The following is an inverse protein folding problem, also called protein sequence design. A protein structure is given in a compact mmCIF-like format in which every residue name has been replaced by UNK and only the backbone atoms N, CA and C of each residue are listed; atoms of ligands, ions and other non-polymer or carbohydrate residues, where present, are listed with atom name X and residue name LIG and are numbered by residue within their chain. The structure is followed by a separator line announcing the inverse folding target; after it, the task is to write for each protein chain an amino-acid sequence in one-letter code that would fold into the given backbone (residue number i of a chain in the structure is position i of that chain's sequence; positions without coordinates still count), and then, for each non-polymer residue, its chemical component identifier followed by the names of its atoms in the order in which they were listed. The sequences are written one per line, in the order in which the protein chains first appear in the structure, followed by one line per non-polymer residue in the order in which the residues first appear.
data_IF_653761765495
#
_entry.id   IF_653761765495
#
_cell.length_a   1.000
_cell.length_b   1.000
_cell.length_c   1.000
_cell.angle_alpha   90.00
_cell.angle_beta   90.00
_cell.angle_gamma   90.00
#
_symmetry.space_group_name_H-M   'P 1'
#
loop_
_entity.id
_entity.type
_entity.pdbx_description
1 polymer ?
#
# COMPACT_ATOMS: atom_id res chain seq x y z
N UNK A 1 19.68 -59.85 2.66
CA UNK A 1 20.20 -59.03 4.01
C UNK A 1 20.65 -58.02 3.61
N UNK A 2 19.92 -56.73 3.45
CA UNK A 2 20.49 -55.42 2.66
C UNK A 2 19.87 -54.42 3.61
N UNK A 3 21.06 -53.77 4.77
CA UNK A 3 20.71 -52.79 5.71
C UNK A 3 20.38 -51.48 5.28
N UNK A 4 19.00 -51.31 6.11
CA UNK A 4 18.20 -49.64 5.95
C UNK A 4 19.16 -48.93 6.31
N UNK A 5 18.67 -47.48 5.24
CA UNK A 5 18.99 -46.27 5.27
C UNK A 5 17.95 -45.65 6.44
N UNK A 6 18.36 -44.76 7.30
CA UNK A 6 17.09 -44.26 7.59
C UNK A 6 16.91 -42.50 6.73
N UNK A 7 15.51 -42.81 6.69
CA UNK A 7 14.92 -41.40 6.38
C UNK A 7 14.59 -40.34 7.30
N UNK A 8 14.83 -39.07 6.43
CA UNK A 8 14.45 -37.95 6.96
C UNK A 8 13.67 -37.57 7.91
N UNK A 9 14.15 -37.11 9.16
CA UNK A 9 12.67 -36.65 10.55
C UNK A 9 11.62 -35.53 10.00
N UNK A 10 10.62 -35.68 10.30
CA UNK A 10 9.82 -34.71 10.44
C UNK A 10 9.75 -33.97 11.68
N UNK A 11 10.30 -32.83 11.47
CA UNK A 11 9.63 -31.69 12.93
C UNK A 11 8.35 -31.45 12.74
N UNK A 12 7.56 -32.37 13.39
CA UNK A 12 6.17 -31.73 14.41
C UNK A 12 6.63 -30.25 15.34
N UNK A 13 6.01 -29.37 14.60
CA UNK A 13 5.66 -27.91 15.40
C UNK A 13 4.11 -28.03 15.44
N UNK A 14 3.65 -27.81 16.84
CA UNK A 14 2.68 -28.10 17.49
C UNK A 14 1.96 -26.69 17.64
N UNK A 15 1.18 -26.60 16.59
CA UNK A 15 0.17 -25.74 16.24
C UNK A 15 -1.40 -25.93 16.38
N UNK A 16 -1.50 -27.00 17.15
CA UNK A 16 -3.19 -26.99 17.59
C UNK A 16 -4.18 -25.54 17.35
N UNK A 17 -5.20 -26.01 16.95
CA UNK A 17 -6.10 -26.35 17.42
C UNK A 17 -6.92 -26.54 16.07
N UNK A 18 -8.34 -27.96 15.97
CA UNK A 18 -9.29 -27.95 15.20
C UNK A 18 -10.15 -27.51 15.09
N UNK A 19 -10.97 -27.33 14.03
CA UNK A 19 -12.52 -27.01 13.86
C UNK A 19 -13.14 -28.15 14.48
N UNK A 20 -14.67 -27.60 14.73
CA UNK A 20 -15.85 -28.72 15.00
C UNK A 20 -16.24 -28.65 16.81
N UNK A 21 -17.41 -28.21 16.87
CA UNK A 21 -18.86 -28.48 17.24
C UNK A 21 -19.39 -27.28 16.97
N UNK A 22 -20.77 -28.17 16.45
CA UNK A 22 -22.02 -27.24 16.47
C UNK A 22 -22.71 -26.55 17.53
N UNK A 23 -23.47 -25.41 16.91
CA UNK A 23 -24.53 -25.30 18.02
C UNK A 23 -25.46 -24.34 17.81
N UNK A 24 -26.80 -25.24 18.03
CA UNK A 24 -28.18 -24.37 17.70
C UNK A 24 -28.25 -23.34 18.48
N UNK A 25 -29.29 -22.36 18.04
CA UNK A 25 -29.68 -20.95 18.38
C UNK A 25 -30.50 -20.75 19.42
N UNK A 26 -30.31 -20.50 20.41
CA UNK A 26 -31.46 -19.74 21.61
C UNK A 26 -32.20 -18.48 20.98
N UNK A 27 -33.59 -18.52 20.78
CA UNK A 27 -34.46 -17.32 20.95
C UNK A 27 -33.86 -16.25 21.95
N UNK A 28 -34.06 -15.01 22.06
CA UNK A 28 -34.06 -14.22 22.95
C UNK A 28 -33.88 -12.29 22.29
N UNK A 29 -35.38 -11.83 22.28
CA UNK A 29 -35.26 -10.27 21.86
C UNK A 29 -35.07 -9.76 23.26
N UNK A 30 -34.11 -8.88 22.98
CA UNK A 30 -34.17 -7.43 24.17
C UNK A 30 -33.90 -6.18 23.78
N UNK A 31 -34.66 -5.35 23.62
CA UNK A 31 -33.60 -4.15 23.19
C UNK A 31 -33.84 -3.48 24.33
N UNK A 32 -33.07 -2.37 24.64
CA UNK A 32 -33.97 -1.06 24.78
C UNK A 32 -33.56 -0.16 24.19
N UNK A 33 -34.38 1.19 24.09
CA UNK A 33 -34.45 2.17 23.71
C UNK A 33 -33.65 3.06 25.02
N UNK A 34 -32.79 4.43 24.31
CA UNK A 34 -31.98 5.12 25.38
C UNK A 34 -31.49 6.38 24.74
N UNK A 35 -32.68 7.36 24.63
CA UNK A 35 -32.31 8.60 24.55
C UNK A 35 -30.83 9.35 25.10
N UNK A 36 -30.35 10.36 23.94
CA UNK A 36 -29.81 12.06 24.84
C UNK A 36 -29.91 12.81 23.38
N UNK A 37 -30.58 13.89 23.42
CA UNK A 37 -30.70 14.80 22.62
C UNK A 37 -30.26 15.96 23.67
N UNK A 38 -29.28 16.86 23.28
CA UNK A 38 -28.34 17.32 23.79
C UNK A 38 -28.71 19.39 23.33
N UNK A 39 -29.11 20.31 23.40
CA UNK A 39 -30.31 21.35 23.22
C UNK A 39 -28.63 22.27 23.20
N UNK A 40 -28.91 22.88 22.25
CA UNK A 40 -27.92 24.35 21.93
C UNK A 40 -28.56 24.95 22.40
N UNK A 41 -28.13 26.26 23.38
CA UNK A 41 -28.43 27.72 23.52
C UNK A 41 -27.51 28.82 22.74
N UNK A 42 -28.26 29.82 23.04
CA UNK A 42 -27.82 30.89 21.90
C UNK A 42 -27.18 31.59 22.34
N UNK A 43 -26.31 31.90 21.42
CA UNK A 43 -24.81 33.14 21.27
C UNK A 43 -25.29 34.59 21.90
N UNK A 44 -24.69 34.56 22.95
CA UNK A 44 -25.05 36.31 23.04
C UNK A 44 -23.81 37.15 22.39
N UNK A 45 -24.77 38.40 22.02
CA UNK A 45 -24.17 39.38 21.16
C UNK A 45 -22.66 40.19 21.79
N UNK A 46 -22.08 41.06 20.87
CA UNK A 46 -20.84 41.46 20.66
C UNK A 46 -21.58 42.59 20.70
N UNK A 47 -21.14 43.66 21.72
CA UNK A 47 -21.38 45.09 21.47
C UNK A 47 -20.30 45.66 20.37
N UNK A 48 -20.39 47.23 19.53
CA UNK A 48 -19.96 47.88 18.73
C UNK A 48 -18.89 48.62 19.08
N UNK A 49 -17.24 48.26 18.55
CA UNK A 49 -16.60 48.84 18.95
C UNK A 49 -16.34 50.18 18.50
N UNK A 50 -16.13 51.23 19.26
CA UNK A 50 -15.52 52.43 19.12
C UNK A 50 -14.33 53.08 18.78
N UNK A 51 -13.94 54.14 17.67
CA UNK A 51 -13.21 54.67 17.21
C UNK A 51 -11.69 54.55 18.19
N UNK A 52 -10.66 53.71 17.53
CA UNK A 52 -9.01 53.84 17.90
C UNK A 52 -8.82 55.32 18.43
N UNK A 53 -7.85 55.00 19.66
CA UNK A 53 -7.43 56.39 19.67
C UNK A 53 -5.92 56.69 18.79
N UNK A 54 -6.13 57.53 18.27
CA UNK A 54 -4.98 58.19 17.28
C UNK A 54 -3.64 58.61 18.44
N UNK A 55 -2.53 57.82 17.79
CA UNK A 55 -1.80 58.11 18.55
C UNK A 55 -0.79 59.40 18.23
N UNK A 56 0.09 60.17 19.34
CA UNK A 56 0.39 61.26 19.20
C UNK A 56 1.41 61.29 18.22
N UNK A 57 1.42 62.42 17.33
CA UNK A 57 2.72 62.84 16.31
C UNK A 57 3.87 63.03 17.37
N UNK A 58 5.15 61.98 17.06
CA UNK A 58 6.10 61.95 17.18
C UNK A 58 7.12 63.35 17.28
N UNK A 59 7.36 63.63 18.11
CA UNK A 59 8.80 64.94 17.54
C UNK A 59 9.91 64.56 16.20
N UNK A 60 9.73 65.64 15.09
CA UNK A 60 10.15 65.41 13.85
C UNK A 60 11.71 64.94 14.05
N UNK A 61 12.01 64.85 15.39
CA UNK A 61 13.75 64.35 15.59
C UNK A 61 13.92 63.08 15.71
N UNK A 62 12.92 62.38 16.68
CA UNK A 62 12.85 60.81 16.85
C UNK A 62 12.38 60.10 15.30
N UNK A 63 11.93 60.30 14.72
CA UNK A 63 11.48 60.29 13.33
C UNK A 63 12.32 60.24 12.06
N UNK A 64 12.81 61.18 12.51
CA UNK A 64 14.46 61.66 11.72
C UNK A 64 15.45 60.71 11.70
N UNK A 65 16.20 60.37 13.28
CA UNK A 65 16.62 59.52 13.17
C UNK A 65 16.41 58.01 13.65
N UNK A 66 15.72 58.01 13.84
CA UNK A 66 15.21 56.46 13.46
C UNK A 66 14.95 56.03 11.86
N UNK A 67 14.68 57.49 10.51
CA UNK A 67 14.89 56.81 9.77
C UNK A 67 16.15 56.56 9.21
N UNK A 68 17.40 57.78 9.68
CA UNK A 68 18.67 57.71 9.04
C UNK A 68 19.20 55.98 9.82
N UNK A 69 18.62 55.91 10.67
CA UNK A 69 19.11 54.71 11.64
C UNK A 69 18.50 53.47 10.63
N UNK A 70 17.61 53.40 10.12
CA UNK A 70 16.97 52.32 9.17
C UNK A 70 16.16 51.49 9.78
N UNK A 71 15.44 52.41 10.99
CA UNK A 71 14.68 51.35 12.04
C UNK A 71 13.53 50.97 11.66
N UNK A 72 12.72 49.97 11.71
CA UNK A 72 11.46 49.73 11.40
C UNK A 72 10.76 50.70 12.06
N UNK A 73 9.22 50.74 11.80
CA UNK A 73 8.57 51.57 12.22
C UNK A 73 7.75 51.40 13.54
N UNK A 74 8.11 51.05 14.08
CA UNK A 74 7.70 50.02 15.41
C UNK A 74 8.82 50.19 16.51
N UNK A 75 9.92 49.98 15.95
CA UNK A 75 11.11 50.65 16.59
C UNK A 75 11.16 52.02 16.93
N UNK A 76 10.80 52.44 15.65
CA UNK A 76 11.59 54.04 15.37
C UNK A 76 9.69 54.40 16.69
N UNK A 77 9.30 54.13 16.52
CA UNK A 77 7.76 54.68 17.44
C UNK A 77 8.55 54.28 19.16
N UNK A 78 8.24 53.46 19.52
CA UNK A 78 9.16 53.14 20.79
C UNK A 78 10.22 54.07 20.99
N UNK A 79 11.22 54.36 20.08
CA UNK A 79 12.22 55.11 20.27
C UNK A 79 11.56 56.43 20.86
N UNK A 80 10.71 57.50 19.45
CA UNK A 80 9.79 58.25 19.95
C UNK A 80 9.00 58.43 21.30
N UNK A 81 8.60 57.42 21.75
CA UNK A 81 8.30 56.95 23.22
C UNK A 81 9.22 57.39 24.56
N UNK A 82 10.69 57.27 24.08
CA UNK A 82 11.47 57.78 25.22
C UNK A 82 11.70 58.80 25.81
N UNK A 83 10.65 59.62 26.75
CA UNK A 83 11.05 60.81 26.78
C UNK A 83 12.41 61.15 27.26
N UNK A 84 12.61 62.43 26.24
CA UNK A 84 14.25 62.60 26.30
C UNK A 84 13.99 64.15 27.06
N UNK A 85 14.52 64.39 28.33
CA UNK A 85 14.43 65.59 28.95
C UNK A 85 14.75 66.94 28.52
N UNK A 86 13.98 68.02 28.58
CA UNK A 86 13.99 68.97 27.71
C UNK A 86 15.47 69.45 27.53
N UNK A 87 15.47 70.17 26.53
CA UNK A 87 17.30 70.81 26.54
C UNK A 87 17.69 72.01 27.79
N UNK A 88 18.88 71.87 27.95
CA UNK A 88 19.16 72.03 29.04
C UNK A 88 19.08 71.82 30.93
N UNK A 89 18.28 70.46 30.70
CA UNK A 89 17.91 70.13 32.00
C UNK A 89 19.32 69.03 32.22
N UNK A 90 19.50 69.10 33.60
CA UNK A 90 20.91 68.72 33.97
C UNK A 90 21.01 67.15 33.41
N UNK A 91 19.97 66.48 33.42
CA UNK A 91 20.07 64.76 33.13
C UNK A 91 20.06 64.73 31.67
N UNK A 92 20.02 65.94 30.83
CA UNK A 92 19.87 65.47 29.37
C UNK A 92 20.88 64.66 28.49
N UNK A 93 22.51 64.98 29.39
CA UNK A 93 23.52 63.98 28.50
C UNK A 93 22.90 62.63 28.96
N UNK A 94 23.06 62.25 30.56
CA UNK A 94 22.87 60.31 30.92
C UNK A 94 21.45 60.13 30.12
N UNK A 95 20.20 60.56 29.88
CA UNK A 95 19.25 60.33 28.99
C UNK A 95 19.65 60.27 27.33
N UNK A 96 20.48 60.99 26.95
CA UNK A 96 20.76 61.06 25.31
C UNK A 96 21.28 59.47 25.51
N UNK A 97 22.85 59.26 26.19
CA UNK A 97 23.17 58.18 26.47
C UNK A 97 22.47 56.62 26.74
N UNK A 98 21.66 57.28 27.40
CA UNK A 98 20.72 55.82 27.14
C UNK A 98 19.82 55.64 26.09
N UNK A 99 19.12 56.76 25.67
CA UNK A 99 18.79 56.35 24.19
C UNK A 99 19.72 55.45 23.46
N UNK A 100 20.51 56.60 22.86
CA UNK A 100 21.97 56.09 22.22
C UNK A 100 22.16 54.71 22.33
N UNK A 101 22.40 54.16 23.67
CA UNK A 101 22.95 52.72 24.12
C UNK A 101 21.22 51.71 23.62
N UNK A 102 20.06 52.16 23.62
CA UNK A 102 18.82 51.54 23.24
C UNK A 102 19.24 51.47 21.75
N UNK A 103 19.12 52.48 21.04
CA UNK A 103 19.39 52.32 19.14
C UNK A 103 20.51 51.44 18.94
N UNK A 104 21.19 51.13 19.92
CA UNK A 104 22.71 50.53 19.55
C UNK A 104 22.27 49.15 19.34
N UNK A 105 21.45 48.56 20.85
CA UNK A 105 20.75 47.05 20.92
C UNK A 105 20.10 46.72 19.89
N UNK A 106 18.98 47.80 19.52
CA UNK A 106 17.83 47.64 18.55
C UNK A 106 18.14 46.87 17.64
N UNK A 107 19.63 48.34 16.56
CA UNK A 107 19.92 48.04 15.79
C UNK A 107 20.92 46.83 15.37
N UNK A 108 21.74 46.31 16.76
CA UNK A 108 22.34 44.63 16.92
C UNK A 108 21.08 43.69 16.48
N UNK A 109 20.27 44.00 17.16
CA UNK A 109 19.13 42.21 16.96
C UNK A 109 18.36 42.58 16.05
N UNK A 110 18.18 43.85 15.21
CA UNK A 110 17.75 43.32 14.12
C UNK A 110 18.98 42.93 12.93
N UNK A 111 20.02 43.44 12.99
CA UNK A 111 21.29 43.03 12.05
C UNK A 111 21.39 41.26 12.28
N UNK A 112 21.31 41.19 14.07
CA UNK A 112 20.88 39.53 14.05
C UNK A 112 19.57 38.84 13.26
N UNK A 113 18.65 39.48 13.92
CA UNK A 113 17.48 38.81 13.46
C UNK A 113 17.22 38.94 11.75
N UNK A 114 18.44 39.39 11.00
CA UNK A 114 18.55 39.73 9.32
C UNK A 114 19.84 38.21 9.16
N UNK A 115 20.31 37.74 9.93
CA UNK A 115 21.59 36.89 9.76
C UNK A 115 20.49 35.17 10.10
N UNK A 116 20.07 35.32 11.44
CA UNK A 116 19.15 34.19 11.26
C UNK A 116 18.40 33.78 10.28
N UNK A 117 17.64 34.88 9.85
CA UNK A 117 16.81 34.59 8.57
C UNK A 117 17.55 34.61 7.33
N UNK A 118 18.23 35.01 6.72
CA UNK A 118 19.48 34.38 6.16
C UNK A 118 20.05 32.92 5.98
N UNK A 119 20.40 32.82 7.57
CA UNK A 119 20.55 31.48 7.79
C UNK A 119 19.49 30.39 7.50
N UNK A 120 18.57 30.46 7.55
CA UNK A 120 17.27 29.61 7.76
C UNK A 120 17.06 29.72 6.25
N UNK A 121 17.14 30.75 5.59
CA UNK A 121 16.72 30.71 3.74
C UNK A 121 17.71 29.74 3.18
N UNK A 122 19.20 30.00 3.45
CA UNK A 122 20.15 29.14 3.41
C UNK A 122 19.70 27.82 3.31
N UNK A 123 19.50 27.25 4.69
CA UNK A 123 19.05 26.22 5.30
C UNK A 123 17.79 25.20 4.23
N UNK A 124 17.04 26.18 4.39
CA UNK A 124 15.50 25.76 3.65
C UNK A 124 16.07 25.37 1.92
N UNK A 125 16.86 26.02 1.43
CA UNK A 125 17.27 25.70 -0.22
C UNK A 125 18.46 24.41 0.06
N UNK A 126 19.55 24.34 1.27
CA UNK A 126 20.34 23.22 1.01
C UNK A 126 19.55 21.73 1.29
N UNK A 127 18.31 22.34 1.95
CA UNK A 127 17.13 21.17 2.34
C UNK A 127 16.25 20.49 0.97
N UNK A 128 15.97 21.38 0.63
CA UNK A 128 15.43 21.50 -0.94
C UNK A 128 16.41 20.78 -2.02
N UNK A 129 17.23 21.52 -2.63
CA UNK A 129 18.19 20.72 -3.14
C UNK A 129 18.63 19.23 -2.54
N UNK A 130 18.76 18.85 -1.42
CA UNK A 130 19.29 17.39 -0.66
C UNK A 130 17.89 16.47 -1.17
N UNK A 131 16.34 17.29 -1.38
CA UNK A 131 15.23 16.40 -1.67
C UNK A 131 15.26 16.48 -2.67
N UNK A 132 15.61 17.23 -3.71
CA UNK A 132 15.82 16.75 -5.28
C UNK A 132 16.61 16.29 -5.69
N UNK A 133 17.82 16.29 -5.01
CA UNK A 133 18.84 15.16 -5.94
C UNK A 133 18.26 13.65 -4.99
N UNK A 134 17.45 13.40 -3.88
CA UNK A 134 17.18 12.11 -3.81
C UNK A 134 15.55 11.85 -4.68
N UNK A 135 15.11 12.86 -5.18
CA UNK A 135 14.09 12.72 -6.01
C UNK A 135 14.79 11.78 -6.95
N UNK A 136 15.77 12.29 -7.38
CA UNK A 136 16.40 12.22 -8.66
C UNK A 136 17.35 10.70 -8.94
N UNK A 137 18.03 10.02 -7.75
CA UNK A 137 18.74 9.31 -7.42
C UNK A 137 17.77 8.20 -6.92
N UNK A 138 16.35 8.38 -6.23
CA UNK A 138 15.52 7.62 -6.63
C UNK A 138 14.76 7.08 -7.88
N UNK A 139 14.44 8.00 -8.96
CA UNK A 139 14.24 8.11 -10.33
C UNK A 139 15.42 6.83 -11.26
N UNK A 140 16.48 7.15 -10.88
CA UNK A 140 17.44 6.42 -11.59
C UNK A 140 17.18 5.06 -10.67
N UNK A 141 17.42 5.00 -9.89
CA UNK A 141 16.69 3.35 -8.74
C UNK A 141 15.51 2.54 -9.50
N UNK A 142 14.77 3.46 -9.90
CA UNK A 142 13.38 2.84 -10.35
C UNK A 142 13.47 2.44 -11.88
N UNK A 143 14.20 3.50 -13.01
CA UNK A 143 14.61 3.02 -14.22
C UNK A 143 15.68 1.67 -14.06
N UNK A 144 16.71 1.25 -13.35
CA UNK A 144 17.16 0.49 -13.02
C UNK A 144 16.62 -1.05 -12.64
N UNK A 145 15.60 -0.75 -11.75
CA UNK A 145 14.83 -2.01 -11.26
C UNK A 145 13.82 -2.44 -12.59
N UNK A 146 13.24 -1.33 -13.17
CA UNK A 146 12.35 -1.82 -14.34
C UNK A 146 12.89 -2.10 -15.63
N UNK A 147 14.57 -1.80 -15.91
CA UNK A 147 15.26 -2.36 -17.15
C UNK A 147 15.63 -3.59 -16.39
N UNK A 148 15.93 -3.70 -15.40
CA UNK A 148 16.47 -5.84 -15.11
C UNK A 148 15.52 -6.20 -15.29
N UNK A 149 13.86 -6.08 -14.51
CA UNK A 149 13.12 -6.77 -14.92
C UNK A 149 12.24 -7.12 -16.45
N UNK A 150 12.56 -6.32 -16.96
CA UNK A 150 12.51 -6.39 -18.13
C UNK A 150 13.56 -7.00 -19.11
N UNK A 151 14.54 -7.12 -18.50
CA UNK A 151 15.74 -7.52 -19.08
C UNK A 151 15.19 -9.59 -18.54
N UNK A 152 14.96 -9.75 -17.71
CA UNK A 152 14.33 -10.95 -16.69
C UNK A 152 13.76 -11.38 -17.79
N UNK A 153 12.14 -10.55 -17.95
CA UNK A 153 11.06 -11.03 -18.79
C UNK A 153 11.45 -11.44 -19.91
N UNK A 154 12.44 -10.54 -20.84
CA UNK A 154 13.01 -11.21 -22.15
C UNK A 154 13.84 -12.57 -22.14
N UNK A 155 14.94 -12.93 -21.43
CA UNK A 155 15.15 -13.56 -20.60
C UNK A 155 14.46 -14.82 -20.57
N UNK A 156 13.33 -15.02 -19.87
CA UNK A 156 12.08 -15.84 -19.74
C UNK A 156 11.49 -16.22 -20.79
N UNK A 157 11.39 -15.33 -21.69
CA UNK A 157 10.40 -15.04 -23.50
C UNK A 157 11.31 -16.26 -24.18
N UNK A 158 12.88 -16.02 -24.02
CA UNK A 158 13.72 -16.24 -25.02
C UNK A 158 14.44 -18.01 -24.43
N UNK A 159 13.90 -18.46 -23.00
CA UNK A 159 13.92 -19.63 -22.85
C UNK A 159 12.83 -20.29 -23.17
N UNK A 160 11.90 -19.81 -22.76
CA UNK A 160 10.35 -20.54 -23.18
C UNK A 160 10.56 -20.75 -24.82
N UNK A 161 10.75 -19.33 -25.76
CA UNK A 161 10.61 -19.94 -27.44
C UNK A 161 11.58 -21.30 -27.37
N UNK A 162 13.00 -21.12 -27.22
CA UNK A 162 13.84 -22.08 -26.97
C UNK A 162 13.55 -23.70 -26.36
N UNK A 163 12.77 -24.06 -25.44
CA UNK A 163 11.54 -25.15 -25.30
C UNK A 163 10.28 -25.39 -26.30
N UNK A 164 9.84 -24.69 -26.54
CA UNK A 164 8.77 -24.60 -27.46
C UNK A 164 9.25 -25.32 -29.24
N UNK A 165 10.44 -24.56 -29.55
CA UNK A 165 11.34 -25.07 -30.80
C UNK A 165 11.80 -26.32 -30.51
N UNK A 166 12.45 -26.77 -29.25
CA UNK A 166 12.69 -28.36 -28.74
C UNK A 166 11.64 -28.82 -28.89
N UNK A 167 10.38 -28.58 -27.91
CA UNK A 167 8.96 -29.55 -28.32
C UNK A 167 8.77 -29.91 -29.08
N UNK A 168 8.57 -28.77 -30.22
CA UNK A 168 7.96 -28.78 -31.66
C UNK A 168 8.94 -30.07 -32.90
N UNK A 169 10.84 -30.04 -32.39
CA UNK A 169 11.53 -30.82 -33.34
C UNK A 169 11.08 -31.94 -32.56
N UNK A 170 10.73 -32.30 -31.55
CA UNK A 170 10.52 -33.85 -30.88
C UNK A 170 9.24 -34.27 -31.42
N UNK A 171 7.67 -33.10 -31.77
CA UNK A 171 7.19 -33.54 -32.56
C UNK A 171 7.33 -34.09 -33.76
N UNK A 172 7.71 -33.44 -34.59
CA UNK A 172 7.99 -33.52 -35.88
C UNK A 172 9.47 -34.69 -36.23
N UNK A 173 10.07 -35.32 -34.99
CA UNK A 173 10.75 -36.70 -35.33
C UNK A 173 9.76 -37.93 -34.90
N UNK A 174 9.08 -37.75 -34.20
CA UNK A 174 8.12 -38.93 -33.67
C UNK A 174 7.18 -38.69 -34.41
N UNK A 175 6.49 -38.34 -35.21
CA UNK A 175 5.60 -38.12 -36.57
C UNK A 175 6.80 -38.64 -37.51
N UNK A 176 7.94 -38.12 -37.91
CA UNK A 176 8.39 -39.45 -39.29
C UNK A 176 9.08 -40.53 -38.38
N UNK A 177 9.25 -40.93 -37.25
CA UNK A 177 9.27 -42.14 -36.97
C UNK A 177 7.76 -42.75 -36.97
N UNK A 178 7.09 -42.95 -36.98
CA UNK A 178 5.46 -42.87 -37.03
C UNK A 178 4.92 -43.27 -38.65
N UNK A 179 5.89 -42.07 -39.16
CA UNK A 179 5.39 -42.50 -40.77
C UNK A 179 6.23 -43.90 -41.31
N UNK A 180 7.56 -43.93 -40.95
CA UNK A 180 8.64 -44.84 -41.18
C UNK A 180 8.16 -46.26 -40.65
N UNK A 181 7.23 -46.13 -39.62
CA UNK A 181 6.32 -47.84 -39.07
C UNK A 181 5.64 -47.93 -39.75
N UNK A 182 5.09 -46.85 -40.37
CA UNK A 182 3.77 -47.35 -41.30
C UNK A 182 4.05 -47.80 -42.84
N UNK A 183 4.89 -47.39 -43.46
CA UNK A 183 5.61 -47.51 -44.79
C UNK A 183 6.24 -49.34 -44.16
N UNK A 184 6.90 -49.68 -43.28
CA UNK A 184 7.22 -51.02 -42.53
C UNK A 184 5.74 -51.81 -43.04
N UNK A 185 4.94 -51.41 -42.02
CA UNK A 185 3.46 -52.21 -42.05
C UNK A 185 3.15 -52.50 -42.82
N UNK A 186 2.78 -51.43 -44.18
CA UNK A 186 2.20 -51.84 -45.47
C UNK A 186 3.29 -52.90 -46.55
N UNK A 187 4.26 -52.46 -45.83
CA UNK A 187 5.23 -53.53 -46.85
C UNK A 187 4.66 -55.29 -46.53
N UNK A 188 4.54 -55.18 -44.82
CA UNK A 188 4.78 -56.53 -44.68
C UNK A 188 3.06 -57.06 -45.13
N UNK A 189 2.27 -56.05 -44.88
CA UNK A 189 0.77 -56.86 -45.74
C UNK A 189 0.89 -56.67 -47.44
N UNK A 190 1.51 -56.43 -48.22
CA UNK A 190 2.09 -57.06 -49.36
C UNK A 190 2.77 -58.05 -49.18
N UNK A 191 3.53 -59.06 -48.24
CA UNK A 191 4.19 -60.14 -47.82
C UNK A 191 3.75 -61.37 -47.50
N UNK A 192 2.18 -60.98 -47.37
CA UNK A 192 1.20 -62.38 -47.56
C UNK A 192 1.24 -62.65 -45.79
N UNK A 193 -0.17 -63.29 -45.56
CA UNK A 193 -0.95 -62.90 -44.07
C UNK A 193 -0.12 -64.17 -43.35
N UNK A 194 0.40 -64.14 -42.19
CA UNK A 194 0.99 -64.00 -41.06
C UNK A 194 0.13 -63.90 -39.99
N UNK A 195 -0.87 -65.25 -39.61
CA UNK A 195 -1.65 -65.72 -38.76
C UNK A 195 -1.50 -64.81 -36.96
N UNK A 196 -1.19 -63.48 -36.63
CA UNK A 196 -0.72 -62.84 -35.80
C UNK A 196 -1.84 -61.78 -35.26
N UNK A 197 -2.81 -62.22 -34.27
CA UNK A 197 -3.21 -61.34 -33.10
C UNK A 197 -3.91 -59.64 -34.00
N UNK A 198 -4.22 -59.78 -35.48
CA UNK A 198 -5.02 -58.71 -35.78
C UNK A 198 -6.08 -57.69 -35.36
N UNK A 199 -6.38 -58.14 -34.16
CA UNK A 199 -7.25 -57.58 -32.99
C UNK A 199 -6.42 -56.89 -32.05
N UNK A 200 -5.27 -57.19 -31.76
CA UNK A 200 -4.51 -56.54 -30.45
C UNK A 200 -3.84 -55.43 -31.57
N UNK A 201 -3.69 -55.24 -32.90
CA UNK A 201 -3.01 -54.00 -33.50
C UNK A 201 -3.85 -53.49 -33.88
N UNK A 202 -5.40 -53.91 -34.36
CA UNK A 202 -6.40 -53.25 -34.56
C UNK A 202 -6.70 -52.41 -33.07
N UNK A 203 -6.74 -52.76 -32.08
CA UNK A 203 -6.84 -52.21 -30.81
C UNK A 203 -6.02 -51.08 -30.53
N UNK A 204 -4.32 -51.50 -30.74
CA UNK A 204 -3.22 -50.34 -31.06
C UNK A 204 -3.95 -48.96 -31.63
N UNK A 205 -4.12 -49.26 -33.21
CA UNK A 205 -4.34 -48.21 -34.24
C UNK A 205 -5.46 -47.30 -34.14
N UNK A 206 -6.61 -47.97 -33.06
CA UNK A 206 -7.74 -47.31 -32.78
C UNK A 206 -7.29 -46.47 -31.32
N UNK A 207 -6.95 -46.63 -30.13
CA UNK A 207 -6.37 -45.95 -29.54
C UNK A 207 -4.59 -44.66 -30.26
N UNK A 208 -3.97 -45.20 -30.95
CA UNK A 208 -3.45 -43.92 -31.66
C UNK A 208 -4.18 -42.66 -32.55
N UNK A 209 -5.46 -43.62 -32.86
CA UNK A 209 -6.18 -42.30 -33.60
C UNK A 209 -7.11 -41.33 -32.53
N UNK A 210 -7.77 -42.32 -31.84
CA UNK A 210 -8.27 -41.79 -30.14
C UNK A 210 -7.00 -40.60 -29.80
N UNK A 211 -5.83 -40.46 -29.68
CA UNK A 211 -4.75 -39.94 -28.99
C UNK A 211 -4.92 -38.48 -30.29
N UNK A 212 -4.85 -39.03 -31.46
CA UNK A 212 -4.52 -38.25 -32.54
C UNK A 212 -5.73 -36.57 -32.79
N UNK A 213 -6.88 -37.52 -32.44
CA UNK A 213 -8.12 -36.29 -32.46
C UNK A 213 -8.09 -35.51 -31.07
N UNK A 214 -7.49 -36.05 -29.75
CA UNK A 214 -7.26 -35.37 -28.72
C UNK A 214 -6.51 -34.50 -29.04
N UNK A 215 -5.21 -34.09 -29.27
CA UNK A 215 -3.94 -33.69 -29.82
C UNK A 215 -4.57 -32.68 -30.76
N UNK A 216 -5.54 -32.86 -31.28
CA UNK A 216 -6.05 -31.85 -32.59
C UNK A 216 -6.84 -30.93 -31.82
N UNK A 217 -8.27 -31.52 -31.06
CA UNK A 217 -8.91 -30.73 -29.90
C UNK A 217 -7.80 -30.02 -28.85
N UNK A 218 -7.06 -30.45 -28.41
CA UNK A 218 -6.22 -29.58 -27.51
C UNK A 218 -5.42 -28.19 -28.38
N UNK A 219 -4.91 -28.99 -30.07
CA UNK A 219 -4.55 -27.57 -30.06
C UNK A 219 -5.55 -26.56 -30.46
N UNK A 220 -6.80 -27.02 -31.14
CA UNK A 220 -7.57 -25.70 -31.34
C UNK A 220 -7.51 -25.15 -30.18
N UNK A 221 -7.88 -25.53 -28.89
CA UNK A 221 -7.98 -25.03 -27.46
C UNK A 221 -7.10 -24.13 -27.35
N UNK A 222 -6.09 -24.46 -27.30
CA UNK A 222 -4.78 -23.43 -27.05
C UNK A 222 -4.58 -22.61 -28.31
N UNK A 223 -5.05 -22.65 -29.33
CA UNK A 223 -5.13 -21.59 -30.39
C UNK A 223 -6.22 -20.65 -29.73
N UNK A 224 -7.34 -20.88 -29.48
CA UNK A 224 -8.03 -19.90 -28.87
C UNK A 224 -8.36 -19.50 -27.69
N UNK A 225 -7.43 -20.30 -26.79
CA UNK A 225 -6.72 -19.23 -25.58
C UNK A 225 -5.41 -17.76 -25.52
N UNK A 226 -4.56 -18.52 -26.89
CA UNK A 226 -4.09 -17.82 -27.63
C UNK A 226 -4.83 -16.13 -27.99
N UNK A 227 -5.67 -16.50 -28.55
CA UNK A 227 -6.09 -15.59 -29.47
C UNK A 227 -7.33 -14.60 -28.04
N UNK A 228 -8.01 -15.44 -27.33
CA UNK A 228 -8.31 -14.67 -25.89
C UNK A 228 -7.38 -13.77 -25.12
N UNK A 229 -6.37 -13.97 -25.05
CA UNK A 229 -5.24 -13.02 -24.61
C UNK A 229 -4.85 -12.22 -25.35
N UNK A 230 -4.66 -12.50 -26.32
CA UNK A 230 -4.18 -11.16 -27.32
C UNK A 230 -4.99 -10.03 -27.48
N UNK A 231 -6.73 -10.71 -27.54
CA UNK A 231 -7.70 -9.62 -27.23
C UNK A 231 -7.73 -8.82 -26.02
N UNK A 232 -7.84 -9.92 -24.97
CA UNK A 232 -7.55 -9.25 -23.72
C UNK A 232 -6.33 -8.09 -23.08
N UNK A 233 -5.05 -8.67 -23.92
CA UNK A 233 -3.98 -7.58 -23.87
C UNK A 233 -4.78 -6.03 -24.38
N UNK A 234 -4.87 -6.45 -25.69
CA UNK A 234 -5.01 -4.67 -26.83
C UNK A 234 -6.52 -4.76 -25.87
N UNK A 235 -7.18 -4.97 -25.48
CA UNK A 235 -8.45 -4.34 -24.18
C UNK A 235 -7.66 -3.63 -23.15
N UNK A 236 -6.70 -4.33 -22.45
CA UNK A 236 -5.83 -3.56 -21.46
C UNK A 236 -4.79 -2.42 -22.33
N UNK A 237 -4.49 -2.48 -22.92
CA UNK A 237 -3.58 -1.49 -24.03
C UNK A 237 -5.13 -0.07 -24.20
N UNK A 238 -5.77 -0.47 -24.88
CA UNK A 238 -6.94 0.25 -25.00
C UNK A 238 -7.25 1.11 -23.98
N UNK A 239 -7.46 0.64 -22.76
CA UNK A 239 -7.92 1.08 -21.35
C UNK A 239 -7.01 2.23 -20.52
N UNK A 240 -5.67 1.72 -20.52
CA UNK A 240 -4.66 2.63 -20.93
C UNK A 240 -4.20 3.83 -21.23
N UNK A 241 -4.60 3.58 -22.99
CA UNK A 241 -4.31 4.92 -23.83
C UNK A 241 -5.35 5.57 -22.90
N UNK A 242 -6.94 5.26 -22.58
CA UNK A 242 -7.90 6.07 -22.11
C UNK A 242 -7.58 6.66 -20.98
N UNK A 243 -6.85 6.26 -20.36
CA UNK A 243 -6.00 6.67 -18.74
C UNK A 243 -5.50 7.44 -19.36
N UNK A 244 -4.58 7.52 -19.82
CA UNK A 244 -3.81 8.66 -20.31
C UNK A 244 -4.30 9.91 -21.13
N UNK A 245 -5.21 9.50 -21.86
CA UNK A 245 -5.94 10.68 -22.32
C UNK A 245 -6.33 11.70 -21.58
N UNK A 246 -7.76 11.00 -20.43
CA UNK A 246 -8.14 11.45 -19.74
C UNK A 246 -6.89 12.14 -18.20
N UNK A 247 -5.68 11.60 -18.15
CA UNK A 247 -5.21 12.37 -17.55
C UNK A 247 -4.78 13.76 -17.84
N UNK A 248 -4.05 13.39 -19.19
CA UNK A 248 -3.75 14.79 -20.28
C UNK A 248 -4.69 15.96 -19.93
N UNK A 249 -6.28 15.40 -19.90
CA UNK A 249 -7.18 16.57 -20.29
C UNK A 249 -7.80 16.79 -18.73
N UNK A 250 -7.14 16.49 -17.70
CA UNK A 250 -7.76 16.40 -16.23
C UNK A 250 -6.59 17.58 -16.09
N UNK A 251 -5.48 17.70 -16.26
CA UNK A 251 -4.00 18.50 -16.48
C UNK A 251 -4.12 19.34 -17.25
N UNK A 252 -4.41 20.03 -18.18
CA UNK A 252 -5.28 21.33 -19.31
C UNK A 252 -5.88 21.44 -18.47
N UNK A 253 -7.14 20.63 -18.23
CA UNK A 253 -8.37 21.52 -17.86
C UNK A 253 -7.74 22.42 -15.47
N UNK A 254 -6.66 22.72 -15.54
CA UNK A 254 -5.96 23.22 -14.17
C UNK A 254 -6.05 21.91 -12.83
N UNK A 255 -6.58 21.08 -12.92
CA UNK A 255 -6.76 20.28 -11.83
C UNK A 255 -5.84 19.64 -10.88
N UNK A 256 -4.92 20.67 -9.95
CA UNK A 256 -4.16 20.43 -9.51
C UNK A 256 -4.12 19.08 -8.07
N UNK A 257 -5.65 18.55 -7.78
CA UNK A 257 -5.90 17.34 -7.16
C UNK A 257 -5.73 16.55 -7.70
N UNK A 258 -5.12 16.00 -9.27
CA UNK A 258 -5.36 14.53 -9.51
C UNK A 258 -3.15 14.38 -8.88
N UNK A 259 -3.53 14.21 -8.50
CA UNK A 259 -2.35 12.73 -7.63
C UNK A 259 -2.69 11.61 -8.59
N UNK A 260 -3.20 11.85 -9.60
CA UNK A 260 -2.91 10.36 -9.82
C UNK A 260 -1.90 9.79 -10.48
N UNK A 261 -1.35 9.21 -9.14
CA UNK A 261 -0.52 7.89 -9.21
C UNK A 261 -0.83 7.23 -10.93
N UNK A 262 1.07 7.27 -11.54
CA UNK A 262 0.93 6.39 -12.74
C UNK A 262 0.18 4.79 -12.90
N UNK A 263 -0.88 4.80 -13.61
CA UNK A 263 -1.31 3.07 -13.91
C UNK A 263 0.11 2.47 -14.36
N UNK A 264 0.96 3.15 -14.52
CA UNK A 264 2.63 2.38 -15.07
C UNK A 264 3.22 2.18 -13.63
N UNK A 265 3.21 2.95 -12.99
CA UNK A 265 3.68 2.74 -11.75
C UNK A 265 3.73 1.17 -10.79
N UNK A 266 3.29 0.47 -11.01
CA UNK A 266 2.31 -0.81 -10.70
C UNK A 266 3.45 -1.25 -9.41
N UNK A 267 4.58 -0.74 -9.34
CA UNK A 267 5.62 -0.71 -8.59
C UNK A 267 5.43 -0.99 -7.13
N UNK A 268 6.53 -2.18 -6.17
CA UNK A 268 5.51 -1.70 -4.62
C UNK A 268 6.22 -0.29 -4.28
N UNK A 269 5.20 0.12 -3.39
CA UNK A 269 5.23 1.26 -2.65
C UNK A 269 6.36 1.58 -2.15
N UNK A 270 7.30 2.60 -1.67
CA UNK A 270 8.34 2.68 -0.56
C UNK A 270 7.41 3.40 0.18
N UNK A 271 7.83 2.81 1.56
CA UNK A 271 7.72 3.28 2.78
C UNK A 271 8.05 4.94 2.94
N UNK A 272 9.02 5.10 2.25
CA UNK A 272 9.83 6.63 2.65
C UNK A 272 9.13 7.79 1.44
N UNK A 273 8.41 7.17 0.28
CA UNK A 273 7.93 8.15 -0.97
C UNK A 273 6.36 7.80 -0.90
N UNK A 274 5.51 7.40 0.44
CA UNK A 274 4.05 7.56 0.16
C UNK A 274 3.41 8.82 -0.06
N UNK A 275 2.17 8.67 -1.43
CA UNK A 275 1.75 9.70 -1.59
C UNK A 275 0.67 10.17 -0.33
N UNK A 276 0.16 11.66 -0.79
CA UNK A 276 -0.71 12.12 0.31
C UNK A 276 -1.96 11.12 -0.08
N UNK A 277 -2.44 10.96 1.39
CA UNK A 277 -3.90 10.44 1.18
C UNK A 277 -4.98 11.26 2.50
N UNK A 278 -5.89 11.39 1.85
CA UNK A 278 -7.13 12.10 2.36
C UNK A 278 -7.77 10.75 3.62
N UNK A 279 -8.23 9.78 2.66
CA UNK A 279 -9.52 9.11 3.33
C UNK A 279 -8.75 7.58 3.74
N UNK A 280 -9.27 6.78 4.96
CA UNK A 280 -8.74 5.30 5.27
C UNK A 280 -9.11 4.64 3.74
N UNK A 281 -10.43 5.20 2.72
CA UNK A 281 -10.50 4.33 1.48
C UNK A 281 -9.60 4.16 0.79
N UNK A 282 -8.92 5.55 0.35
CA UNK A 282 -7.52 6.01 -0.24
C UNK A 282 -6.86 5.10 -0.34
N UNK A 283 -6.29 4.98 0.80
CA UNK A 283 -5.08 3.98 1.33
C UNK A 283 -5.50 2.76 1.27
N UNK A 284 -6.37 2.04 1.59
CA UNK A 284 -6.29 0.85 0.86
C UNK A 284 -6.68 0.45 -0.05
N UNK A 285 -7.24 1.49 -1.52
CA UNK A 285 -7.39 1.54 -2.69
C UNK A 285 -5.60 1.51 -3.61
N UNK A 286 -4.86 2.57 -2.87
CA UNK A 286 -3.45 2.59 -2.98
C UNK A 286 -3.37 1.57 -3.29
N UNK A 287 -3.18 1.34 -1.73
CA UNK A 287 -2.30 -0.04 -1.21
C UNK A 287 -2.34 -1.55 -1.82
N UNK A 288 -3.63 -1.52 -2.19
CA UNK A 288 -4.10 -2.97 -2.95
C UNK A 288 -3.83 -2.62 -4.64
N UNK A 289 -4.00 -1.24 -5.13
CA UNK A 289 -3.30 -1.18 -6.64
C UNK A 289 -1.45 -1.24 -6.78
N UNK A 290 -0.93 -1.38 -5.81
CA UNK A 290 0.68 -1.50 -5.60
C UNK A 290 1.12 -3.09 -4.62
N UNK A 291 0.22 -3.90 -4.12
CA UNK A 291 0.56 -4.85 -3.50
C UNK A 291 0.89 -6.04 -3.92
N UNK A 292 2.11 -6.49 -3.96
CA UNK A 292 2.03 -7.63 -5.10
C UNK A 292 1.76 -9.15 -3.59
N UNK A 293 1.89 -9.09 -3.10
CA UNK A 293 1.32 -10.62 -2.08
C UNK A 293 0.34 -10.44 -1.19
N UNK A 294 -0.16 -8.99 -0.50
CA UNK A 294 -1.21 -8.82 0.08
C UNK A 294 -2.64 -8.93 -0.84
N UNK A 295 -3.54 -10.09 -0.52
CA UNK A 295 -4.82 -9.98 -1.12
C UNK A 295 -6.25 -9.42 -0.68
N UNK A 296 -6.49 -8.39 -1.19
CA UNK A 296 -7.33 -7.46 -0.29
C UNK A 296 -8.72 -7.98 -0.72
N UNK A 297 -9.62 -8.44 0.65
CA UNK A 297 -11.01 -9.07 -0.25
C UNK A 297 -11.87 -7.41 0.25
N UNK A 298 -13.60 -8.15 -0.49
CA UNK A 298 -14.42 -6.87 -0.40
C UNK A 298 -14.73 -6.31 0.84
N UNK A 299 -14.42 -7.11 2.09
CA UNK A 299 -14.38 -6.76 3.46
C UNK A 299 -13.69 -5.55 3.59
N UNK A 300 -12.43 -5.35 3.23
CA UNK A 300 -11.43 -4.19 3.72
C UNK A 300 -12.16 -3.21 3.04
N UNK A 301 -12.11 -2.97 1.71
CA UNK A 301 -13.00 -1.73 1.17
C UNK A 301 -13.98 -1.09 1.51
N UNK A 302 -15.24 -2.02 1.39
CA UNK A 302 -16.26 -1.66 2.41
C UNK A 302 -16.29 -1.10 4.10
N UNK A 303 -15.31 -2.07 4.79
CA UNK A 303 -15.35 -1.36 6.43
C UNK A 303 -14.10 0.02 5.78
N UNK A 304 -13.13 -0.08 5.09
CA UNK A 304 -12.47 1.48 4.86
C UNK A 304 -12.97 2.55 4.52
N UNK A 305 -14.19 2.35 3.76
CA UNK A 305 -15.16 3.01 3.15
C UNK A 305 -15.77 4.20 4.35
N UNK A 306 -15.85 3.49 5.58
CA UNK A 306 -16.73 3.86 6.93
C UNK A 306 -16.09 4.32 8.31
N UNK A 307 -14.95 4.35 7.81
CA UNK A 307 -13.54 3.99 8.97
C UNK A 307 -12.97 5.84 8.86
N UNK A 308 -13.38 6.47 10.17
CA UNK A 308 -13.00 8.27 10.54
C UNK A 308 -11.70 7.87 11.06
N UNK A 309 -10.63 7.21 10.50
CA UNK A 309 -9.57 7.72 11.00
C UNK A 309 -8.53 8.70 10.44
N UNK A 310 -7.80 9.73 10.92
CA UNK A 310 -7.61 11.18 10.83
C UNK A 310 -6.13 10.92 10.22
N UNK A 311 -5.38 9.64 10.24
CA UNK A 311 -3.81 9.78 9.91
C UNK A 311 -4.24 8.52 8.68
N UNK A 312 -4.39 8.39 7.52
CA UNK A 312 -4.79 7.79 6.73
C UNK A 312 -3.68 7.09 5.69
N UNK A 313 -2.44 7.87 5.61
CA UNK A 313 -1.36 7.90 5.41
C UNK A 313 -0.28 7.16 6.40
N UNK A 314 -0.23 6.97 7.68
CA UNK A 314 0.22 5.99 8.77
C UNK A 314 -0.34 4.67 8.10
N UNK A 315 -2.05 4.58 7.77
CA UNK A 315 -2.01 3.21 7.49
C UNK A 315 -1.63 2.84 5.92
N UNK A 316 -1.58 3.66 4.74
CA UNK A 316 -0.85 3.57 4.04
C UNK A 316 1.09 3.16 4.00
N UNK A 317 1.28 3.49 5.12
CA UNK A 317 2.53 2.88 5.32
C UNK A 317 2.53 1.66 5.85
N UNK A 318 1.92 1.50 6.90
CA UNK A 318 1.91 0.12 7.62
C UNK A 318 1.26 -1.27 6.43
N UNK A 319 0.26 -0.75 5.92
CA UNK A 319 0.07 -1.68 4.40
C UNK A 319 1.11 -1.89 3.57
N UNK A 320 1.82 -0.95 2.84
CA UNK A 320 2.75 -1.21 2.66
C UNK A 320 4.01 -1.82 3.13
N UNK A 321 4.21 -1.92 3.98
CA UNK A 321 5.23 -2.60 5.17
C UNK A 321 4.54 -4.14 5.72
N UNK A 322 3.06 -4.02 5.34
CA UNK A 322 2.48 -5.54 5.57
C UNK A 322 2.63 -6.29 4.55
N UNK A 323 2.65 -5.96 3.35
CA UNK A 323 3.13 -6.24 1.81
C UNK A 323 4.47 -7.40 2.19
N UNK A 324 5.66 -6.59 2.28
CA UNK A 324 6.55 -7.20 2.64
C UNK A 324 6.58 -8.76 4.08
N UNK A 325 5.63 -8.26 4.49
CA UNK A 325 5.59 -9.42 5.58
C UNK A 325 4.15 -10.99 4.73
N UNK A 326 4.14 -10.02 3.86
CA UNK A 326 2.80 -11.47 2.65
C UNK A 326 3.86 -11.78 2.11
N UNK A 327 5.14 -11.30 1.23
CA UNK A 327 6.07 -11.92 0.43
C UNK A 327 6.45 -12.77 1.62
N UNK A 328 6.99 -12.67 2.93
CA UNK A 328 7.73 -13.74 3.45
C UNK A 328 6.88 -14.81 4.04
N UNK A 329 5.49 -14.95 4.32
CA UNK A 329 4.37 -15.74 4.28
C UNK A 329 4.06 -16.25 3.09
N UNK A 330 4.32 -16.00 1.89
CA UNK A 330 3.86 -16.39 0.78
C UNK A 330 4.99 -17.57 0.84
N UNK A 331 6.17 -17.86 0.99
CA UNK A 331 7.41 -18.91 1.02
C UNK A 331 6.98 -20.25 1.39
N UNK A 332 7.29 -20.96 0.22
CA UNK A 332 6.21 -22.31 0.31
C UNK A 332 7.63 -23.23 1.32
N UNK A 333 7.15 -24.23 2.30
CA UNK A 333 8.09 -24.05 3.78
C UNK A 333 7.80 -23.18 4.93
N UNK A 334 7.24 -21.96 4.75
CA UNK A 334 7.20 -21.07 5.54
C UNK A 334 8.45 -20.55 5.97
N UNK A 335 8.33 -19.42 6.60
CA UNK A 335 9.39 -18.47 7.22
C UNK A 335 10.77 -18.71 7.57
N UNK A 336 10.62 -19.81 8.55
CA UNK A 336 11.41 -20.56 9.39
C UNK A 336 11.12 -19.44 10.68
N UNK A 337 10.72 -18.74 11.16
CA UNK A 337 10.67 -17.98 12.07
C UNK A 337 8.47 -17.43 12.33
N UNK A 338 8.63 -16.89 13.93
CA UNK A 338 7.46 -16.74 13.91
C UNK A 338 6.70 -15.10 12.96
N UNK A 339 5.67 -15.60 12.28
CA UNK A 339 5.57 -14.13 11.18
C UNK A 339 5.28 -12.63 12.13
N UNK A 340 5.26 -12.68 13.33
CA UNK A 340 4.98 -11.84 14.07
C UNK A 340 6.82 -11.04 14.55
N UNK A 341 7.98 -11.73 14.42
CA UNK A 341 8.92 -11.36 14.31
C UNK A 341 9.71 -10.35 12.72
N UNK A 342 8.80 -11.51 11.90
CA UNK A 342 8.61 -10.57 10.73
C UNK A 342 8.03 -9.09 10.87
N UNK A 343 7.31 -9.63 11.06
CA UNK A 343 6.26 -7.92 11.50
C UNK A 343 6.48 -6.95 12.41
N UNK A 344 7.40 -7.10 13.20
CA UNK A 344 8.28 -6.27 13.98
C UNK A 344 9.14 -5.96 13.60
N UNK A 345 9.85 -6.94 12.73
CA UNK A 345 11.46 -5.83 11.98
C UNK A 345 10.80 -5.07 10.48
N UNK A 346 9.30 -5.09 10.15
CA UNK A 346 8.64 -4.05 9.52
C UNK A 346 8.27 -2.63 10.18
N UNK A 347 8.28 -2.94 11.60
CA UNK A 347 8.04 -1.88 12.28
C UNK A 347 6.39 -1.54 12.52
N UNK A 348 5.86 -3.45 12.43
CA UNK A 348 4.14 -3.00 12.47
C UNK A 348 4.16 -3.25 14.10
N UNK A 349 2.77 -2.34 14.90
CA UNK A 349 2.62 -3.18 15.98
C UNK A 349 1.15 -4.11 15.35
N UNK A 350 2.04 -5.53 16.28
CA UNK A 350 1.52 -6.83 15.50
C UNK A 350 0.66 -7.00 16.84
N UNK A 351 -0.23 -7.90 16.58
CA UNK A 351 -1.22 -8.80 17.82
C UNK A 351 -1.39 -9.83 16.88
N UNK A 352 -1.37 -10.92 17.19
CA UNK A 352 -1.05 -12.37 17.07
C UNK A 352 -2.27 -12.94 16.90
N UNK A 353 -3.47 -12.70 17.69
CA UNK A 353 -5.06 -12.94 17.50
C UNK A 353 -5.96 -12.32 18.37
N UNK A 354 -6.97 -12.47 17.88
CA UNK A 354 -8.27 -12.06 18.41
C UNK A 354 -8.47 -12.85 19.60
N UNK A 355 -9.03 -12.71 20.71
CA UNK A 355 -9.67 -13.61 21.42
C UNK A 355 -10.71 -14.40 21.04
N UNK A 356 -10.78 -15.66 21.94
CA UNK A 356 -11.51 -16.62 21.04
C UNK A 356 -13.35 -15.93 22.00
N UNK A 357 -13.37 -15.37 22.88
CA UNK A 357 -14.24 -15.05 23.29
C UNK A 357 -15.10 -13.52 22.65
N UNK A 358 -13.87 -13.03 21.95
CA UNK A 358 -14.63 -11.86 20.96
C UNK A 358 -14.74 -12.01 19.81
N UNK A 359 -13.98 -13.39 19.33
CA UNK A 359 -14.47 -13.81 17.99
C UNK A 359 -16.05 -14.41 17.90
N UNK A 360 -15.92 -15.33 19.06
CA UNK A 360 -17.77 -15.94 19.48
C UNK A 360 -18.93 -15.16 19.38
N UNK A 361 -18.66 -14.23 20.78
CA UNK A 361 -19.33 -12.70 20.44
C UNK A 361 -20.16 -12.26 19.37
N UNK A 362 -18.76 -11.60 18.53
CA UNK A 362 -18.79 -10.48 17.41
C UNK A 362 -18.27 -11.50 16.32
N UNK A 363 -19.20 -12.90 16.35
CA UNK A 363 -18.09 -13.56 15.08
C UNK A 363 -18.69 -13.29 13.72
N UNK A 364 -19.80 -12.16 13.37
CA UNK A 364 -20.16 -11.20 12.65
C UNK A 364 -18.95 -10.17 11.66
N UNK A 365 -18.71 -9.61 12.61
CA UNK A 365 -17.73 -8.62 12.36
C UNK A 365 -16.11 -9.24 12.39
N UNK A 366 -15.68 -10.19 12.94
CA UNK A 366 -14.31 -11.35 12.75
C UNK A 366 -14.48 -12.21 11.71
N UNK A 367 -15.86 -12.23 10.73
CA UNK A 367 -15.62 -13.18 9.74
C UNK A 367 -16.01 -12.76 8.30
N UNK A 368 -15.04 -13.01 7.26
CA UNK A 368 -15.49 -12.24 6.04
C UNK A 368 -15.53 -13.50 4.83
N UNK A 369 -15.56 -13.36 3.56
CA UNK A 369 -15.22 -13.78 2.71
C UNK A 369 -14.42 -13.81 1.29
N UNK A 370 -13.95 -14.56 0.67
CA UNK A 370 -13.48 -14.07 -0.08
C UNK A 370 -13.27 -15.58 -1.38
N UNK A 371 -13.93 -15.22 -2.31
CA UNK A 371 -13.58 -15.97 -3.52
C UNK A 371 -15.04 -17.20 -2.99
N UNK A 372 -16.04 -16.88 -2.33
CA UNK A 372 -17.05 -17.41 -1.74
C UNK A 372 -16.68 -18.43 -0.54
N UNK A 373 -15.35 -18.28 0.15
CA UNK A 373 -14.89 -19.11 1.45
C UNK A 373 -14.63 -18.22 2.28
N UNK A 374 -15.67 -18.50 3.64
CA UNK A 374 -15.36 -17.82 4.91
C UNK A 374 -13.97 -18.05 5.49
N UNK A 375 -13.45 -16.30 5.90
CA UNK A 375 -12.42 -16.37 6.61
C UNK A 375 -12.55 -16.06 7.52
N UNK A 376 -11.71 -15.97 8.46
CA UNK A 376 -11.61 -15.17 10.37
C UNK A 376 -10.69 -14.81 10.16
N UNK A 377 -10.74 -13.24 10.93
CA UNK A 377 -9.80 -12.47 11.30
C UNK A 377 -9.04 -13.04 12.38
N UNK A 378 -7.70 -13.17 12.59
CA UNK A 378 -7.34 -13.74 13.46
C UNK A 378 -5.73 -12.45 14.06
N UNK A 379 -4.66 -12.86 13.08
CA UNK A 379 -3.70 -11.46 13.26
C UNK A 379 -4.20 -9.96 13.26
N UNK A 380 -3.30 -9.47 13.67
CA UNK A 380 -4.27 -8.00 13.29
C UNK A 380 -3.25 -7.01 13.78
N UNK A 381 -2.81 -6.04 12.82
CA UNK A 381 -1.66 -4.32 12.91
C UNK A 381 -2.80 -3.66 13.52
N UNK A 382 -2.30 -3.26 14.53
CA UNK A 382 -2.76 -1.98 15.44
C UNK A 382 -1.92 -0.76 15.47
N UNK A 383 -2.69 -0.04 13.79
CA UNK A 383 -2.02 1.03 13.21
C UNK A 383 -2.42 2.22 14.05
N UNK A 384 -3.25 2.25 14.99
CA UNK A 384 -3.62 3.61 16.23
C UNK A 384 -4.00 3.06 16.84
N UNK A 385 -3.55 3.24 18.25
CA UNK A 385 -4.39 2.92 19.69
C UNK A 385 -4.62 4.25 20.71
N UNK A 386 -5.21 4.88 19.77
CA UNK A 386 -5.78 6.57 20.59
C UNK A 386 -7.46 6.21 20.95
N UNK A 387 -7.50 7.29 21.90
CA UNK A 387 -9.07 7.41 22.47
C UNK A 387 -9.71 7.51 21.56
N UNK A 388 -10.89 6.93 20.89
CA UNK A 388 -11.92 7.30 20.36
C UNK A 388 -11.87 6.93 18.41
N UNK A 389 -12.91 7.13 17.87
CA UNK A 389 -13.00 6.44 16.12
C UNK A 389 -12.03 6.64 15.62
N UNK A 390 -11.71 8.33 15.58
CA UNK A 390 -10.13 8.83 14.72
C UNK A 390 -9.30 8.60 14.94
N UNK A 391 -8.77 8.16 16.32
CA UNK A 391 -7.68 8.22 16.52
C UNK A 391 -7.20 6.38 16.98
N UNK A 392 -7.95 5.47 16.79
CA UNK A 392 -8.36 4.09 16.35
C UNK A 392 -8.07 3.35 15.20
N UNK A 393 -6.79 2.76 14.71
CA UNK A 393 -7.26 2.30 13.39
C UNK A 393 -6.53 0.86 13.79
N UNK A 394 -7.06 -0.30 13.17
CA UNK A 394 -7.05 -1.77 12.66
C UNK A 394 -7.01 -2.24 11.74
N UNK A 395 -5.78 -3.20 11.12
CA UNK A 395 -5.84 -4.08 9.73
C UNK A 395 -6.02 -5.57 10.48
N UNK A 396 -7.17 -5.62 9.80
CA UNK A 396 -7.47 -7.27 10.38
C UNK A 396 -7.08 -8.49 9.64
N UNK A 397 -6.58 -9.54 9.78
CA UNK A 397 -5.92 -10.45 8.45
C UNK A 397 -6.54 -12.17 8.96
N UNK A 398 -6.09 -12.76 8.08
CA UNK A 398 -6.36 -14.08 7.79
C UNK A 398 -4.86 -14.71 7.39
N UNK A 399 -4.37 -15.30 7.66
CA UNK A 399 -3.28 -16.00 7.52
C UNK A 399 -3.87 -17.60 6.70
N UNK A 400 -3.45 -17.93 5.83
CA UNK A 400 -3.91 -18.96 4.95
C UNK A 400 -2.51 -19.86 4.41
N UNK A 401 -2.68 -21.25 4.57
CA UNK A 401 -1.22 -22.07 4.55
C UNK A 401 -1.67 -22.59 2.89
N UNK A 402 -2.57 -22.82 2.86
CA UNK A 402 -3.47 -23.54 1.20
C UNK A 402 -3.47 -25.12 1.64
N UNK A 403 -2.87 -25.73 2.85
CA UNK A 403 -3.68 -26.97 3.16
C UNK A 403 -4.45 -27.12 3.73
N UNK A 404 -5.19 -26.30 4.29
CA UNK A 404 -6.64 -26.06 5.28
C UNK A 404 -7.93 -26.86 4.41
N UNK A 405 -8.29 -27.91 5.16
CA UNK A 405 -9.46 -28.23 4.16
C UNK A 405 -10.68 -27.69 4.16
N UNK A 406 -10.89 -27.11 5.49
CA UNK A 406 -12.13 -25.89 5.30
C UNK A 406 -12.07 -24.58 4.46
N UNK A 407 -10.69 -24.12 3.85
CA UNK A 407 -10.58 -23.51 3.23
C UNK A 407 -9.86 -23.67 1.48
N UNK A 408 -9.96 -24.91 0.76
CA UNK A 408 -9.55 -25.67 -0.12
C UNK A 408 -9.75 -24.92 -1.67
N UNK A 409 -8.97 -24.92 -2.50
CA UNK A 409 -8.77 -23.66 -3.64
C UNK A 409 -8.18 -22.60 -2.99
N UNK A 410 -8.34 -22.08 -1.81
CA UNK A 410 -7.36 -21.02 -1.95
C UNK A 410 -6.02 -20.67 -1.36
N UNK A 411 -5.12 -20.10 -2.11
CA UNK A 411 -3.75 -20.37 -2.26
C UNK A 411 -3.09 -19.83 -0.65
N UNK A 412 -2.01 -20.26 -0.53
CA UNK A 412 -1.02 -19.65 0.38
C UNK A 412 -1.47 -18.07 0.72
N UNK A 413 -1.57 -17.60 1.40
CA UNK A 413 -1.67 -16.06 1.81
C UNK A 413 -1.90 -14.90 2.75
N UNK A 414 -1.56 -13.96 2.74
CA UNK A 414 -2.33 -13.39 3.73
C UNK A 414 -3.52 -12.42 3.02
N UNK A 415 -4.73 -12.53 3.66
CA UNK A 415 -5.90 -12.14 3.39
C UNK A 415 -6.58 -11.15 4.41
N UNK A 416 -6.54 -9.51 3.06
CA UNK A 416 -6.85 -8.12 4.33
C UNK A 416 -8.24 -8.48 4.82
N UNK A 417 -8.81 -8.67 5.84
CA UNK A 417 -10.00 -8.38 6.40
C UNK A 417 -10.55 -6.82 6.43
N UNK A 418 -11.72 -7.08 7.68
CA UNK A 418 -11.75 -5.73 7.97
C UNK A 418 -10.29 -4.54 8.29
N UNK A 419 -10.89 -3.25 7.85
CA UNK A 419 -9.92 -2.20 7.89
C UNK A 419 -10.16 -1.06 8.64
N UNK A 420 -9.94 -0.38 9.49
CA UNK A 420 -10.00 1.00 10.11
C UNK A 420 -11.00 1.05 11.50
N UNK A 421 -12.25 0.86 11.52
CA UNK A 421 -12.41 0.70 13.22
C UNK A 421 -11.68 -0.62 14.03
N UNK A 422 -11.61 0.11 15.13
CA UNK A 422 -11.64 -1.61 16.26
C UNK A 422 -13.12 -2.43 15.89
N UNK A 423 -12.76 -3.64 15.62
CA UNK A 423 -14.33 -4.52 15.96
C UNK A 423 -14.56 -4.81 17.73
N UNK A 424 -15.06 -4.70 17.85
CA UNK A 424 -15.95 -4.80 19.69
C UNK A 424 -15.56 -6.41 19.57
N UNK A 425 -14.55 -5.97 21.12
CA UNK A 425 -14.38 -6.87 22.17
C UNK A 425 -14.71 -7.65 23.13
N UNK A 426 -14.91 -8.43 24.03
CA UNK A 426 -15.66 -9.12 25.23
C UNK A 426 -15.62 -7.65 26.10
N UNK A 427 -14.70 -6.75 26.28
CA UNK A 427 -14.79 -5.49 27.04
C UNK A 427 -15.66 -4.52 26.69
N UNK A 428 -16.15 -3.70 25.19
CA UNK A 428 -16.58 -3.42 24.47
C UNK A 428 -18.35 -2.70 24.65
N UNK A 429 -18.56 -3.39 25.86
CA UNK A 429 -19.82 -3.48 25.92
C UNK A 429 -20.92 -2.58 26.84
#
# INVERSE_FOLDING_TARGET
MIDGMPGPRDDDEPTGFGARRGWRAPKGAGSPAGRRRKRRGPSSGRPPVGPDPVPPRPSDVAARLARLAGLSAEDAADLAATDLPAAGAPDVVPGGLRALGGLVRAARDTARAADDRADQTEERRARDVSRAQGRIRRAEEREGRQASKAAAEQGERQRLSGELERAHARLSQVAAERDRLRELADADRQAGPTDRDDAAVAGLLARVSDLEAQLVDRAVALEGLTDALEVAQAEREHLRGAARRLRRLALEAGSTDVDLVDPEDHGPLAVDDLPDVRTVLAAVELAAAHAEHLVYTDRAFSTARTAPYDEPRKLLRDLVALDRVAAAWAVEGGIGRPIRDVALAQQLDWADDVSITARNQNAREYRFTHAGRPLWAGPHVRVATGRGLQRTCRVYLALVKGTEPDLAGLPRGVYVGPVGRHLSDSTSG
#
